data_IF_036785648229
#
_entry.id   IF_036785648229
#
_cell.length_a   1.000
_cell.length_b   1.000
_cell.length_c   1.000
_cell.angle_alpha   90.00
_cell.angle_beta   90.00
_cell.angle_gamma   90.00
#
_symmetry.space_group_name_H-M   'P 1'
#
loop_
_entity.id
_entity.type
_entity.pdbx_description
1 polymer ?
#
# COMPACT_ATOMS: atom_id res chain seq x y z
N UNK A 1 7.51 -25.77 -21.41
CA UNK A 1 6.55 -25.37 -20.66
C UNK A 1 7.21 -24.37 -19.34
N UNK A 2 6.69 -23.22 -19.35
CA UNK A 2 6.81 -22.80 -17.74
C UNK A 2 7.39 -23.45 -16.47
N UNK A 3 8.20 -23.28 -15.78
CA UNK A 3 8.45 -23.86 -14.93
C UNK A 3 7.92 -23.01 -13.45
N UNK A 4 7.16 -21.88 -13.63
CA UNK A 4 6.69 -20.76 -12.68
C UNK A 4 5.43 -21.66 -12.41
N UNK A 5 5.28 -21.26 -10.75
CA UNK A 5 3.66 -21.71 -11.06
C UNK A 5 2.48 -20.99 -11.62
N UNK A 6 1.75 -21.49 -11.87
CA UNK A 6 0.62 -20.58 -12.86
C UNK A 6 -0.48 -19.70 -11.64
N UNK A 7 -0.28 -19.24 -10.11
CA UNK A 7 -0.71 -18.24 -9.31
C UNK A 7 -1.06 -17.35 -10.01
N UNK A 8 -0.83 -17.07 -11.34
CA UNK A 8 -0.46 -15.30 -12.17
C UNK A 8 -1.25 -16.19 -13.10
N UNK A 9 -2.06 -14.84 -13.69
CA UNK A 9 -2.66 -14.58 -15.21
C UNK A 9 -1.63 -14.12 -15.77
N UNK A 10 -0.39 -14.52 -15.90
CA UNK A 10 0.11 -13.48 -16.92
C UNK A 10 -0.01 -13.56 -18.42
N UNK A 11 -0.18 -12.01 -18.78
CA UNK A 11 0.10 -11.35 -20.30
C UNK A 11 1.06 -12.20 -20.80
N UNK A 12 0.83 -12.31 -22.69
CA UNK A 12 2.00 -13.19 -23.16
C UNK A 12 2.86 -11.61 -24.09
N UNK A 13 3.26 -11.25 -22.61
CA UNK A 13 4.10 -9.65 -22.94
C UNK A 13 5.37 -9.34 -21.71
N UNK A 14 6.56 -9.85 -22.53
CA UNK A 14 7.90 -10.02 -21.99
C UNK A 14 8.65 -8.71 -22.37
N UNK A 15 8.99 -7.93 -20.89
CA UNK A 15 9.72 -6.35 -21.08
C UNK A 15 10.95 -6.73 -20.83
N UNK A 16 12.07 -6.27 -21.63
CA UNK A 16 13.66 -6.26 -21.37
C UNK A 16 13.98 -5.08 -20.92
N UNK A 17 13.44 -3.66 -20.67
CA UNK A 17 14.06 -2.61 -20.65
C UNK A 17 12.63 -1.51 -20.43
N UNK A 18 12.77 -0.82 -19.26
CA UNK A 18 12.16 0.28 -18.62
C UNK A 18 13.02 1.73 -19.40
N UNK A 19 12.33 2.82 -19.65
CA UNK A 19 12.49 4.22 -19.13
C UNK A 19 11.67 4.77 -19.00
N UNK A 20 12.03 5.62 -17.53
CA UNK A 20 10.39 6.48 -17.28
C UNK A 20 9.48 5.69 -16.76
N UNK A 21 8.63 6.04 -17.49
CA UNK A 21 7.22 6.01 -17.76
C UNK A 21 6.83 4.53 -18.59
N UNK A 22 7.84 4.02 -19.67
CA UNK A 22 7.93 3.50 -20.36
C UNK A 22 8.24 1.92 -20.47
N UNK A 23 7.82 0.96 -21.14
CA UNK A 23 8.42 -0.51 -21.11
C UNK A 23 8.39 -0.76 -22.39
N UNK A 24 9.59 -1.82 -22.62
CA UNK A 24 10.02 -2.30 -23.68
C UNK A 24 9.65 -3.70 -23.94
N UNK A 25 9.14 -3.67 -24.98
CA UNK A 25 8.90 -5.54 -24.69
C UNK A 25 10.21 -6.13 -25.79
N UNK A 26 10.17 -7.58 -25.55
CA UNK A 26 11.30 -8.26 -26.42
C UNK A 26 11.35 -8.78 -27.99
N UNK A 27 9.87 -7.75 -28.24
CA UNK A 27 9.86 -7.73 -29.66
C UNK A 27 10.09 -6.04 -30.44
N UNK A 28 10.37 -5.78 -29.88
CA UNK A 28 10.68 -3.92 -29.88
C UNK A 28 9.63 -2.95 -29.64
N UNK A 29 8.26 -3.36 -29.38
CA UNK A 29 7.51 -2.14 -29.19
C UNK A 29 7.13 -1.96 -27.78
N UNK A 30 6.85 -0.60 -27.71
CA UNK A 30 7.29 0.48 -26.83
C UNK A 30 5.86 0.92 -26.06
N UNK A 31 5.39 0.01 -24.54
CA UNK A 31 4.33 0.73 -23.79
C UNK A 31 4.29 1.59 -23.03
N UNK A 32 3.63 2.50 -22.97
CA UNK A 32 3.29 3.18 -21.71
C UNK A 32 2.32 2.67 -20.39
N UNK A 33 3.53 2.49 -19.10
CA UNK A 33 3.41 2.07 -18.49
C UNK A 33 2.16 2.55 -16.91
N UNK A 34 1.78 2.65 -17.02
CA UNK A 34 0.47 3.49 -15.65
C UNK A 34 0.30 1.84 -14.82
N UNK A 35 0.33 0.85 -15.27
CA UNK A 35 1.02 0.00 -13.47
C UNK A 35 2.00 -0.10 -12.78
N UNK A 36 2.82 0.62 -13.15
CA UNK A 36 4.07 1.15 -12.19
C UNK A 36 4.38 0.07 -11.17
N UNK A 37 4.50 -1.48 -12.05
CA UNK A 37 4.55 -2.50 -10.97
C UNK A 37 2.84 -2.59 -9.20
N UNK A 38 2.39 -2.12 -10.04
CA UNK A 38 1.25 -2.41 -8.87
C UNK A 38 1.62 -0.78 -8.34
N UNK A 39 1.88 0.35 -8.14
CA UNK A 39 2.19 1.70 -7.47
C UNK A 39 3.77 1.27 -6.83
N UNK A 40 4.68 0.51 -7.67
CA UNK A 40 5.77 0.37 -7.27
C UNK A 40 6.99 1.85 -7.94
N UNK A 41 7.06 1.62 -8.75
CA UNK A 41 7.69 2.45 -9.89
C UNK A 41 7.91 3.54 -9.94
N UNK A 42 6.74 4.69 -8.60
CA UNK A 42 6.70 5.84 -8.68
C UNK A 42 7.77 7.09 -9.03
N UNK A 43 9.17 6.62 -9.16
CA UNK A 43 10.41 7.62 -9.71
C UNK A 43 10.41 7.26 -11.41
N UNK A 44 9.98 6.06 -11.70
CA UNK A 44 9.66 5.72 -13.28
C UNK A 44 10.93 4.37 -13.56
N UNK A 45 11.20 3.80 -14.82
CA UNK A 45 11.74 2.71 -14.82
C UNK A 45 13.00 3.07 -14.92
N UNK A 46 14.13 2.17 -15.14
CA UNK A 46 15.54 2.79 -14.48
C UNK A 46 15.59 4.37 -14.01
N UNK A 47 15.67 4.67 -13.00
CA UNK A 47 16.04 6.18 -12.20
C UNK A 47 17.00 6.10 -12.22
N UNK A 48 18.26 7.25 -12.76
CA UNK A 48 19.06 7.10 -12.44
C UNK A 48 19.78 7.45 -11.10
N UNK A 49 19.11 7.96 -10.32
CA UNK A 49 19.79 8.30 -9.15
C UNK A 49 19.11 6.93 -7.96
N UNK A 50 18.48 5.93 -8.34
CA UNK A 50 18.30 4.93 -7.82
C UNK A 50 19.55 3.70 -8.37
N UNK A 51 19.57 3.86 -9.70
CA UNK A 51 20.61 2.60 -10.25
C UNK A 51 22.04 3.68 -9.29
N UNK A 52 22.53 4.98 -9.49
CA UNK A 52 23.61 5.45 -8.41
C UNK A 52 23.60 5.03 -7.27
N UNK A 53 22.61 5.00 -6.70
CA UNK A 53 22.70 4.73 -5.10
C UNK A 53 23.30 2.99 -4.80
N UNK A 54 22.19 2.18 -6.05
CA UNK A 54 22.64 0.94 -5.92
C UNK A 54 24.36 0.69 -6.53
N UNK A 55 24.53 1.19 -7.44
CA UNK A 55 25.98 1.00 -7.75
C UNK A 55 27.06 1.17 -7.29
N UNK A 56 26.59 2.82 -6.13
CA UNK A 56 27.43 2.88 -5.28
C UNK A 56 27.87 1.98 -3.46
N UNK A 57 26.71 1.10 -3.49
CA UNK A 57 26.23 0.36 -2.49
C UNK A 57 27.17 -0.94 -2.67
N UNK A 58 27.11 -0.92 -3.99
CA UNK A 58 26.45 -2.73 -4.53
C UNK A 58 28.04 -2.98 -4.59
N UNK A 59 29.41 -2.08 -4.42
CA UNK A 59 30.71 -2.09 -4.39
C UNK A 59 31.18 -2.12 -2.94
N UNK A 60 30.35 -1.58 -2.36
CA UNK A 60 30.58 -2.33 -0.55
C UNK A 60 30.29 -3.05 0.25
N UNK A 61 29.05 -2.95 0.89
CA UNK A 61 28.80 -4.38 1.50
C UNK A 61 27.15 -4.26 0.94
N UNK A 62 26.81 -5.48 0.46
CA UNK A 62 25.17 -5.49 0.20
C UNK A 62 24.48 -6.13 1.91
N UNK A 63 24.97 -6.33 2.48
CA UNK A 63 24.01 -6.72 3.95
C UNK A 63 25.01 -7.38 5.25
N UNK A 64 24.63 -7.14 6.20
CA UNK A 64 25.56 -7.30 7.23
C UNK A 64 24.02 -7.76 8.35
N UNK A 65 24.14 -8.59 9.27
CA UNK A 65 23.43 -8.98 10.53
C UNK A 65 22.63 -7.81 10.97
N UNK A 66 21.20 -7.38 11.89
CA UNK A 66 20.89 -6.14 12.18
C UNK A 66 21.25 -6.17 13.85
N UNK A 67 22.02 -7.18 14.16
CA UNK A 67 23.07 -7.55 15.28
C UNK A 67 24.35 -6.00 14.90
N UNK A 68 24.26 -5.71 13.87
CA UNK A 68 25.43 -4.28 14.04
C UNK A 68 24.69 -2.90 13.47
N UNK A 69 25.77 -1.56 13.44
CA UNK A 69 24.64 -0.37 13.22
C UNK A 69 24.79 -0.38 12.05
N UNK A 70 24.16 -0.19 10.77
CA UNK A 70 23.82 0.20 9.62
C UNK A 70 23.63 1.12 9.14
N UNK A 71 24.50 2.34 8.65
CA UNK A 71 24.11 3.50 8.86
C UNK A 71 23.32 3.98 7.84
N UNK A 72 23.13 3.28 6.58
CA UNK A 72 22.64 3.48 5.66
C UNK A 72 21.00 3.74 6.35
N UNK A 73 20.65 2.67 7.11
CA UNK A 73 19.37 2.01 7.92
C UNK A 73 19.13 3.32 8.85
N UNK A 74 20.42 3.70 9.31
CA UNK A 74 19.91 4.91 10.85
C UNK A 74 19.52 6.28 10.00
N UNK A 75 20.23 6.83 9.06
CA UNK A 75 20.06 7.78 8.30
C UNK A 75 18.90 7.88 7.69
N UNK A 76 18.01 6.53 6.85
CA UNK A 76 16.74 6.44 6.58
C UNK A 76 15.77 6.72 7.60
N UNK A 77 15.81 5.75 8.82
CA UNK A 77 14.95 5.71 9.69
C UNK A 77 14.97 7.33 10.40
N UNK A 78 16.25 7.93 10.43
CA UNK A 78 16.23 9.64 11.02
C UNK A 78 15.45 10.63 9.93
N UNK A 79 15.57 10.36 8.49
CA UNK A 79 14.97 10.86 7.88
C UNK A 79 13.43 10.78 7.64
N UNK A 80 12.80 9.57 7.83
CA UNK A 80 11.29 9.14 7.65
C UNK A 80 10.80 9.68 9.25
N UNK A 81 11.47 9.61 10.45
CA UNK A 81 10.69 10.31 11.86
C UNK A 81 10.67 11.75 11.56
N UNK A 82 12.21 12.09 10.73
CA UNK A 82 12.00 14.04 10.90
C UNK A 82 10.51 14.01 9.93
N UNK A 83 10.31 13.77 9.21
CA UNK A 83 9.36 13.62 7.72
C UNK A 83 7.95 13.59 8.22
N UNK A 84 7.79 12.67 9.49
CA UNK A 84 6.33 11.99 9.44
C UNK A 84 5.91 12.54 11.36
N UNK A 85 4.78 11.76 12.00
CA UNK A 85 4.54 11.43 13.07
C UNK A 85 5.23 10.25 13.89
N UNK A 86 6.25 9.94 13.30
CA UNK A 86 6.75 8.52 13.74
C UNK A 86 7.81 9.05 14.81
N UNK A 87 7.91 8.10 15.60
CA UNK A 87 9.85 8.47 16.73
C UNK A 87 10.38 7.65 16.07
N UNK A 88 9.87 6.46 15.68
CA UNK A 88 11.15 5.44 15.39
C UNK A 88 10.26 4.34 13.99
N UNK A 89 11.02 3.30 13.36
CA UNK A 89 10.95 2.73 12.48
C UNK A 89 11.43 1.25 12.22
N UNK A 90 10.57 0.54 12.03
CA UNK A 90 11.02 -0.87 11.43
C UNK A 90 11.66 -1.28 10.56
N UNK A 91 12.65 -1.31 9.89
CA UNK A 91 12.25 -1.96 8.47
C UNK A 91 11.92 -3.62 7.83
N UNK A 92 11.59 -4.13 6.74
CA UNK A 92 11.28 -4.87 6.16
C UNK A 92 11.60 -4.81 4.85
N UNK A 93 10.99 -6.24 4.16
CA UNK A 93 11.29 -6.48 2.75
C UNK A 93 10.54 -5.83 1.59
N UNK A 94 8.97 -6.04 2.39
CA UNK A 94 7.53 -5.84 1.58
C UNK A 94 6.74 -5.43 2.61
N UNK A 95 5.43 -4.84 1.59
CA UNK A 95 4.61 -4.58 2.45
C UNK A 95 2.98 -5.52 3.05
N UNK A 96 3.74 -6.96 3.04
CA UNK A 96 3.10 -7.86 3.75
C UNK A 96 4.19 -8.20 5.08
N UNK A 97 4.93 -8.27 5.00
CA UNK A 97 6.07 -8.19 5.76
C UNK A 97 5.89 -7.10 7.24
N UNK A 98 5.64 -5.72 6.46
CA UNK A 98 5.22 -4.65 7.49
C UNK A 98 4.28 -4.36 7.79
N UNK A 99 3.41 -5.00 7.49
CA UNK A 99 1.65 -5.11 7.90
C UNK A 99 1.74 -6.09 9.29
N UNK A 100 2.64 -7.48 8.68
CA UNK A 100 2.39 -8.65 9.76
C UNK A 100 3.52 -7.62 11.32
N UNK A 101 4.23 -6.63 10.86
CA UNK A 101 4.96 -5.94 11.82
C UNK A 101 4.00 -5.16 12.40
N UNK A 102 3.05 -4.28 11.94
CA UNK A 102 2.07 -3.41 12.20
C UNK A 102 1.13 -4.11 13.22
N UNK A 103 0.31 -5.17 12.89
CA UNK A 103 -0.67 -6.01 13.32
C UNK A 103 0.16 -7.09 15.14
N UNK A 104 1.40 -7.14 14.55
CA UNK A 104 2.41 -7.54 15.99
C UNK A 104 2.54 -6.44 16.89
N UNK A 105 2.83 -4.96 16.48
CA UNK A 105 3.43 -3.92 17.13
C UNK A 105 1.91 -3.25 17.86
N UNK A 106 0.62 -3.27 17.75
CA UNK A 106 -0.50 -3.28 17.76
C UNK A 106 -1.07 -4.10 18.85
N UNK A 107 -0.59 -5.65 18.91
CA UNK A 107 -1.03 -6.71 19.94
C UNK A 107 0.15 -6.81 21.12
N UNK A 108 1.04 -6.43 20.56
CA UNK A 108 2.29 -6.54 21.90
C UNK A 108 2.16 -5.18 22.98
N UNK A 109 1.46 -3.92 21.94
CA UNK A 109 1.67 -2.40 22.78
C UNK A 109 0.44 -3.12 23.95
N UNK A 110 -0.61 -3.78 23.66
CA UNK A 110 -1.74 -4.46 24.54
C UNK A 110 -1.53 -5.08 25.64
N UNK A 111 -0.78 -6.17 24.95
CA UNK A 111 0.00 -7.14 26.14
C UNK A 111 1.00 -6.52 26.79
N UNK A 112 1.56 -5.69 26.51
CA UNK A 112 2.63 -5.17 27.56
C UNK A 112 2.22 -3.81 28.63
N UNK A 113 0.79 -3.69 28.17
CA UNK A 113 0.53 -2.25 29.31
C UNK A 113 -0.69 -3.27 30.10
N UNK A 114 -0.71 -4.62 29.84
CA UNK A 114 -1.00 -5.33 31.22
C UNK A 114 -2.70 -5.54 30.59
N UNK A 115 -3.29 -5.22 28.82
CA UNK A 115 -4.57 -5.64 28.55
C UNK A 115 -4.61 -6.54 27.45
N UNK A 116 -4.31 -7.71 28.07
CA UNK A 116 -3.53 -8.65 27.19
C UNK A 116 -4.80 -9.17 26.48
N UNK A 117 -6.17 -8.73 27.23
CA UNK A 117 -7.43 -9.37 25.94
C UNK A 117 -7.70 -8.67 24.71
N UNK A 118 -6.97 -7.14 24.61
CA UNK A 118 -7.10 -6.02 23.76
C UNK A 118 -6.40 -6.95 22.34
N UNK A 119 -6.62 -7.54 21.71
CA UNK A 119 -5.61 -8.59 20.87
C UNK A 119 -6.37 -8.58 19.51
N UNK A 120 -7.60 -7.97 19.02
CA UNK A 120 -8.16 -7.97 18.07
C UNK A 120 -7.92 -6.70 16.92
N UNK A 121 -7.70 -7.26 15.73
CA UNK A 121 -7.43 -5.66 15.11
C UNK A 121 -8.84 -6.00 13.93
N UNK A 122 -9.49 -4.56 13.78
CA UNK A 122 -10.78 -4.20 13.48
C UNK A 122 -10.24 -3.77 11.75
N UNK A 123 -10.67 -4.31 10.54
CA UNK A 123 -10.72 -3.95 9.34
C UNK A 123 -11.74 -3.81 8.70
N UNK A 124 -11.66 -2.90 7.24
CA UNK A 124 -12.61 -3.13 6.16
C UNK A 124 -12.79 -4.14 5.90
N UNK A 125 -13.65 -4.45 5.14
CA UNK A 125 -14.17 -5.69 4.38
C UNK A 125 -13.57 -5.35 2.51
N UNK A 126 -12.82 -6.43 2.35
CA UNK A 126 -12.49 -6.50 1.07
C UNK A 126 -11.45 -5.32 0.86
N UNK A 127 -11.02 -5.06 1.74
CA UNK A 127 -9.40 -4.33 2.25
C UNK A 127 -8.02 -5.37 1.19
N UNK A 128 -7.10 -4.71 1.14
CA UNK A 128 -5.94 -5.38 1.02
C UNK A 128 -4.85 -5.16 1.43
N UNK A 129 -3.78 -6.10 2.63
CA UNK A 129 -3.13 -5.70 3.46
C UNK A 129 -2.06 -7.11 3.24
N UNK A 130 -1.85 -7.42 2.36
CA UNK A 130 -1.00 -8.74 1.93
C UNK A 130 -1.18 -9.87 1.40
N UNK A 131 -0.34 -11.11 1.44
CA UNK A 131 -0.70 -12.23 0.80
C UNK A 131 -0.12 -13.25 1.82
N UNK A 132 0.24 -12.96 3.37
CA UNK A 132 0.71 -13.51 4.53
C UNK A 132 -1.00 -13.79 5.17
N UNK A 133 -0.99 -15.11 5.97
CA UNK A 133 -1.75 -15.53 6.43
C UNK A 133 -2.87 -14.35 7.52
N UNK A 134 -1.84 -13.83 7.83
CA UNK A 134 -2.38 -12.49 9.35
C UNK A 134 -3.24 -11.53 7.96
N UNK A 135 -2.66 -11.30 6.87
CA UNK A 135 -2.76 -10.28 6.16
C UNK A 135 -4.48 -10.34 5.27
N UNK A 136 -4.42 -11.90 4.81
CA UNK A 136 -5.79 -12.24 4.07
C UNK A 136 -6.88 -12.43 5.06
N UNK A 137 -6.46 -13.24 6.06
CA UNK A 137 -7.31 -13.22 7.40
C UNK A 137 -8.02 -11.74 7.75
N UNK A 138 -7.20 -10.61 7.67
CA UNK A 138 -7.19 -9.14 7.77
C UNK A 138 -7.74 -8.58 7.11
N UNK A 139 -8.08 -8.95 5.59
CA UNK A 139 -8.74 -8.23 4.07
C UNK A 139 -10.18 -8.64 3.98
N UNK A 140 -10.92 -9.79 5.14
CA UNK A 140 -12.20 -9.51 4.91
C UNK A 140 -12.83 -10.54 3.80
N UNK A 141 -11.86 -11.03 2.85
CA UNK A 141 -12.12 -11.61 1.44
C UNK A 141 -12.64 -13.19 1.60
N UNK A 142 -13.72 -13.37 1.29
CA UNK A 142 -13.42 -15.10 1.04
C UNK A 142 -12.98 -15.44 -0.21
N UNK A 143 -12.62 -14.89 -1.04
CA UNK A 143 -11.87 -14.73 -2.55
C UNK A 143 -10.41 -15.33 -1.94
N UNK A 144 -9.77 -14.72 -1.35
CA UNK A 144 -8.43 -14.15 -0.35
C UNK A 144 -8.39 -15.85 0.52
N UNK A 145 -8.91 -16.01 1.21
CA UNK A 145 -9.38 -16.64 2.67
C UNK A 145 -9.82 -18.42 2.30
N UNK A 146 -10.17 -18.18 1.09
CA UNK A 146 -10.68 -19.64 0.61
C UNK A 146 -9.29 -20.47 0.23
N UNK A 147 -9.33 -21.80 0.93
CA UNK A 147 -8.09 -22.91 0.80
C UNK A 147 -6.95 -22.87 1.73
N UNK A 148 -7.03 -21.86 2.20
CA UNK A 148 -5.99 -21.48 3.93
C UNK A 148 -6.69 -21.48 4.72
N UNK A 149 -6.98 -22.22 5.08
CA UNK A 149 -7.42 -22.98 6.41
C UNK A 149 -6.64 -23.25 6.94
N UNK A 150 -6.37 -23.26 8.78
CA UNK A 150 -7.60 -23.29 9.69
C UNK A 150 -7.79 -21.52 9.57
N UNK A 151 -8.52 -20.91 10.35
CA UNK A 151 -8.74 -19.58 10.11
C UNK A 151 -7.64 -18.70 11.00
N UNK A 152 -6.98 -18.22 10.87
CA UNK A 152 -6.23 -16.87 11.53
C UNK A 152 -6.97 -16.02 12.63
N UNK A 153 -7.21 -16.56 13.67
CA UNK A 153 -7.82 -15.84 14.38
C UNK A 153 -7.29 -14.02 14.84
N UNK A 154 -8.62 -13.16 15.63
CA UNK A 154 -8.39 -11.98 15.98
C UNK A 154 -7.95 -10.73 14.78
N UNK A 155 -8.84 -11.26 14.01
CA UNK A 155 -9.58 -10.28 12.80
C UNK A 155 -11.33 -9.82 12.95
N UNK A 156 -11.64 -8.53 13.24
CA UNK A 156 -13.25 -8.55 12.75
C UNK A 156 -13.10 -7.32 11.38
N UNK A 157 -14.26 -7.61 11.14
CA UNK A 157 -14.57 -6.35 10.14
C UNK A 157 -15.70 -5.51 10.12
N UNK A 158 -15.52 -4.62 9.30
CA UNK A 158 -16.67 -3.90 9.02
C UNK A 158 -17.03 -3.64 7.68
N UNK A 159 -17.95 -2.67 7.32
CA UNK A 159 -18.40 -2.44 5.42
C UNK A 159 -17.99 -0.90 5.46
N UNK A 160 -17.12 -0.66 4.24
CA UNK A 160 -17.12 0.38 3.70
C UNK A 160 -17.73 1.30 3.73
N UNK A 161 -17.63 3.10 4.49
CA UNK A 161 -18.60 3.67 4.00
C UNK A 161 -19.95 3.62 5.38
N UNK A 162 -20.01 2.11 6.30
CA UNK A 162 -20.99 2.20 7.07
C UNK A 162 -20.56 2.32 8.68
N UNK A 163 -20.92 3.62 9.08
CA UNK A 163 -20.79 4.32 10.64
C UNK A 163 -21.32 3.26 11.66
N UNK A 164 -22.18 2.28 10.98
CA UNK A 164 -22.82 1.69 12.20
C UNK A 164 -22.56 0.54 11.95
N UNK A 165 -22.03 -0.37 11.11
CA UNK A 165 -21.08 -1.62 10.99
C UNK A 165 -19.80 -1.10 11.71
N UNK A 166 -19.02 -0.04 11.76
CA UNK A 166 -17.62 0.27 12.25
C UNK A 166 -17.98 0.46 13.78
N UNK A 167 -19.36 0.89 14.25
CA UNK A 167 -19.25 1.11 15.56
C UNK A 167 -19.97 0.23 16.16
N UNK A 168 -20.47 -0.85 15.90
CA UNK A 168 -21.20 -2.07 16.29
C UNK A 168 -20.03 -3.21 16.47
N UNK A 169 -19.30 -2.93 15.47
CA UNK A 169 -18.29 -4.24 15.67
C UNK A 169 -16.81 -3.38 16.92
N UNK A 170 -16.64 -2.78 16.91
CA UNK A 170 -15.91 -1.76 17.98
C UNK A 170 -15.98 -2.87 19.36
N UNK A 171 -15.06 -3.81 19.81
CA UNK A 171 -15.27 -4.63 21.61
C UNK A 171 -14.79 -4.03 22.31
N UNK A 172 -14.43 -4.76 23.46
CA UNK A 172 -13.86 -4.77 24.37
C UNK A 172 -12.54 -5.19 24.09
N UNK A 173 -12.62 -5.87 23.25
CA UNK A 173 -11.21 -6.77 22.79
C UNK A 173 -10.24 -6.23 21.56
N UNK A 174 -11.22 -5.08 20.92
CA UNK A 174 -10.63 -4.77 19.68
C UNK A 174 -8.97 -3.53 20.39
N UNK A 175 -7.78 -3.76 19.57
CA UNK A 175 -6.95 -2.98 19.74
C UNK A 175 -6.60 -1.95 18.95
N UNK A 176 -6.83 -2.45 17.63
CA UNK A 176 -6.57 -1.51 16.80
C UNK A 176 -8.27 -1.36 15.81
N UNK A 177 -8.03 0.04 15.10
CA UNK A 177 -8.47 -0.08 13.78
C UNK A 177 -7.52 0.01 12.58
N UNK A 178 -7.51 -0.77 11.25
CA UNK A 178 -6.22 -0.79 10.65
C UNK A 178 -7.31 -0.53 9.22
N UNK A 179 -6.97 0.18 8.39
CA UNK A 179 -7.47 0.83 7.02
C UNK A 179 -6.51 1.30 6.04
N UNK A 180 -6.65 0.65 4.84
CA UNK A 180 -6.18 1.93 3.86
C UNK A 180 -6.59 3.18 3.59
N UNK A 181 -5.94 4.31 3.95
CA UNK A 181 -6.72 6.04 3.52
C UNK A 181 -7.42 5.66 1.98
N UNK A 182 -6.47 5.34 1.03
CA UNK A 182 -7.08 4.66 -0.39
C UNK A 182 -7.06 2.99 -0.79
N UNK A 183 -8.00 2.31 -0.60
CA UNK A 183 -8.18 0.89 -0.46
C UNK A 183 -8.24 1.18 -2.01
N UNK A 184 -6.64 0.08 -2.61
CA UNK A 184 -6.06 -0.12 -4.07
C UNK A 184 -6.91 -0.52 -4.41
N UNK A 185 -6.36 -2.14 -4.25
CA UNK A 185 -7.18 -3.12 -4.24
C UNK A 185 -8.42 -3.61 -4.32
N UNK A 186 -9.17 -2.74 -3.40
CA UNK A 186 -10.94 -2.74 -2.90
C UNK A 186 -11.60 -1.77 -3.77
N UNK A 187 -10.63 -1.06 -5.21
CA UNK A 187 -11.33 -0.30 -6.12
C UNK A 187 -10.94 1.04 -6.69
N UNK A 188 -10.13 1.46 -5.61
CA UNK A 188 -9.31 2.78 -5.76
C UNK A 188 -10.66 3.69 -4.62
N UNK A 189 -10.91 3.37 -3.93
CA UNK A 189 -12.10 3.68 -2.55
C UNK A 189 -11.15 4.73 -1.60
N UNK A 190 -11.19 6.12 -1.60
CA UNK A 190 -10.86 7.30 -0.97
C UNK A 190 -11.61 7.38 0.06
N UNK A 191 -10.57 7.25 1.53
CA UNK A 191 -11.59 7.87 2.58
C UNK A 191 -11.76 9.17 2.98
N UNK A 192 -12.73 9.35 2.84
CA UNK A 192 -12.94 11.31 3.08
C UNK A 192 -12.18 11.89 4.02
N UNK A 193 -11.16 12.68 4.07
CA UNK A 193 -10.58 13.47 5.36
C UNK A 193 -11.06 13.47 6.52
N UNK A 194 -12.59 13.95 6.78
CA UNK A 194 -13.53 14.06 7.52
C UNK A 194 -13.35 12.88 7.94
N UNK A 195 -13.41 11.59 7.43
CA UNK A 195 -13.91 10.19 8.15
C UNK A 195 -12.88 9.81 8.44
N UNK A 196 -11.50 9.82 8.18
CA UNK A 196 -9.95 9.92 9.02
C UNK A 196 -9.85 10.73 10.28
N UNK A 197 -10.28 11.90 10.43
CA UNK A 197 -10.48 12.41 11.20
C UNK A 197 -11.48 12.13 12.12
N UNK A 198 -12.46 11.54 12.10
CA UNK A 198 -13.54 10.49 13.27
C UNK A 198 -13.01 9.46 13.51
N UNK A 199 -12.52 8.67 12.63
CA UNK A 199 -11.71 7.65 13.04
C UNK A 199 -10.69 7.68 14.14
N UNK A 200 -9.89 8.79 14.43
CA UNK A 200 -8.75 8.98 15.04
C UNK A 200 -9.51 9.40 16.48
N UNK A 201 -10.63 10.13 16.31
CA UNK A 201 -11.29 10.53 17.54
C UNK A 201 -11.81 9.37 18.11
N UNK A 202 -12.47 8.44 17.34
CA UNK A 202 -12.78 6.97 17.98
C UNK A 202 -11.91 6.45 18.56
N UNK A 203 -10.85 6.41 17.86
CA UNK A 203 -9.51 5.30 18.85
C UNK A 203 -9.21 6.29 20.13
N UNK A 204 -8.60 7.48 20.37
CA UNK A 204 -8.74 7.99 21.23
C UNK A 204 -10.00 7.92 22.16
N UNK A 205 -11.04 7.99 22.03
CA UNK A 205 -11.98 7.35 22.97
C UNK A 205 -12.01 6.48 23.62
N UNK A 206 -12.14 5.45 22.71
CA UNK A 206 -12.34 3.70 22.77
C UNK A 206 -10.58 3.52 23.63
N UNK A 207 -9.54 4.27 23.38
CA UNK A 207 -8.41 3.78 23.97
C UNK A 207 -7.89 2.82 23.16
N UNK A 208 -8.14 2.96 21.87
CA UNK A 208 -7.43 2.15 20.56
C UNK A 208 -6.50 2.63 19.72
N UNK A 209 -5.66 1.70 19.22
CA UNK A 209 -4.70 1.80 18.04
C UNK A 209 -5.05 2.36 16.73
N UNK A 210 -4.82 3.05 16.19
CA UNK A 210 -5.17 3.40 14.73
C UNK A 210 -3.97 2.92 14.20
N UNK A 211 -4.12 2.17 12.92
CA UNK A 211 -3.17 1.45 12.07
C UNK A 211 -3.57 2.06 10.43
N UNK A 212 -3.14 2.66 9.90
CA UNK A 212 -2.92 2.96 8.96
C UNK A 212 -2.26 2.80 7.12
N UNK A 213 -2.97 1.83 6.72
CA UNK A 213 -2.21 1.00 6.04
C UNK A 213 -1.53 2.00 4.39
N UNK A 214 -0.61 2.78 4.57
CA UNK A 214 -0.07 3.44 3.47
C UNK A 214 1.06 2.37 2.18
N UNK A 215 0.92 1.61 2.23
CA UNK A 215 1.96 0.76 1.33
C UNK A 215 1.83 0.97 -0.19
N UNK A 216 0.29 1.31 -0.83
CA UNK A 216 0.26 1.64 -1.67
C UNK A 216 0.30 2.94 -2.28
N UNK A 217 -0.53 4.05 -1.04
CA UNK A 217 -1.25 5.23 -1.50
C UNK A 217 0.00 5.87 -0.91
N UNK A 218 0.86 5.56 -0.21
CA UNK A 218 2.01 6.70 0.29
C UNK A 218 3.39 7.08 -0.42
N UNK A 219 3.81 7.75 0.65
CA UNK A 219 5.50 7.85 -0.39
C UNK A 219 5.12 8.54 -2.10
N UNK A 220 4.33 9.64 -1.95
CA UNK A 220 4.30 10.62 -2.94
C UNK A 220 3.48 10.46 -3.75
N UNK A 221 2.62 9.13 -3.74
CA UNK A 221 1.39 8.81 -4.59
C UNK A 221 0.56 9.56 -4.37
N UNK A 222 -0.07 9.90 -3.51
CA UNK A 222 -1.58 10.52 -3.47
C UNK A 222 -1.33 12.16 -3.63
N UNK A 223 0.32 12.55 -3.78
CA UNK A 223 0.36 14.19 -3.95
C UNK A 223 0.75 14.68 -2.38
N UNK A 224 0.95 14.16 -1.40
CA UNK A 224 1.07 14.12 0.14
C UNK A 224 2.34 13.11 0.11
N UNK A 225 3.40 13.18 1.07
CA UNK A 225 4.09 12.34 1.69
C UNK A 225 3.30 10.97 2.03
N UNK A 226 2.77 10.88 2.97
CA UNK A 226 1.43 10.04 3.20
C UNK A 226 0.55 10.73 3.09
N UNK A 227 -0.44 10.02 3.25
CA UNK A 227 -2.14 10.38 2.58
C UNK A 227 -2.99 10.68 3.47
N UNK A 228 -2.45 10.54 4.92
CA UNK A 228 -3.66 10.63 6.44
C UNK A 228 -2.79 12.20 6.33
N UNK A 229 -1.89 12.97 5.66
CA UNK A 229 -1.60 13.89 5.95
C UNK A 229 -2.30 15.18 5.70
N UNK A 230 -3.42 14.69 4.50
CA UNK A 230 -4.68 15.39 3.91
C UNK A 230 -5.74 15.69 5.33
N UNK A 231 -5.94 14.51 5.99
CA UNK A 231 -6.64 14.80 7.46
C UNK A 231 -6.26 15.43 8.34
N UNK A 232 -4.69 15.73 8.36
CA UNK A 232 -4.09 16.53 9.26
C UNK A 232 -3.80 15.64 11.06
N UNK A 233 -4.15 14.05 10.79
CA UNK A 233 -3.76 13.06 12.09
C UNK A 233 -2.80 12.97 12.13
N UNK A 234 -3.05 12.26 13.37
CA UNK A 234 -1.38 11.66 13.47
C UNK A 234 -1.83 10.06 13.79
N UNK A 235 -1.54 9.10 13.24
CA UNK A 235 -1.57 7.60 13.48
C UNK A 235 -0.85 7.15 14.55
N UNK A 236 -0.87 5.82 14.89
CA UNK A 236 -0.04 5.74 15.62
C UNK A 236 1.33 4.71 15.43
N UNK A 237 0.54 4.08 14.08
CA UNK A 237 1.46 2.42 13.08
C UNK A 237 1.00 3.26 11.97
N UNK A 238 1.63 3.18 10.94
CA UNK A 238 1.85 3.28 9.38
C UNK A 238 3.05 2.18 8.70
N UNK A 239 2.36 0.86 8.33
CA UNK A 239 3.35 0.57 7.27
C UNK A 239 3.46 1.12 6.06
N UNK A 240 4.46 0.96 5.64
CA UNK A 240 4.79 1.55 4.28
C UNK A 240 5.88 0.73 3.39
N UNK A 241 6.06 0.73 2.26
CA UNK A 241 6.26 -0.08 0.99
C UNK A 241 6.66 0.14 -0.35
N UNK A 242 6.37 -0.78 -1.48
CA UNK A 242 6.15 -0.03 -2.48
C UNK A 242 6.99 1.00 -3.18
N UNK A 243 6.65 1.85 -3.10
CA UNK A 243 7.02 3.02 -3.52
C UNK A 243 8.18 4.45 -2.76
N UNK A 244 8.92 3.66 -1.56
CA UNK A 244 9.93 4.16 -0.64
C UNK A 244 11.03 2.82 -1.02
N UNK A 245 10.74 1.86 -2.10
CA UNK A 245 11.67 1.33 -2.61
C UNK A 245 12.08 1.66 -4.20
N UNK A 246 11.11 2.22 -4.56
CA UNK A 246 11.17 2.80 -6.25
C UNK A 246 11.22 1.46 -6.90
N UNK A 247 11.42 0.14 -6.78
CA UNK A 247 11.53 -0.67 -7.60
C UNK A 247 12.43 -1.88 -7.11
N UNK A 248 13.01 -1.40 -5.86
CA UNK A 248 14.15 -2.29 -5.04
C UNK A 248 12.62 -3.02 -3.78
N UNK A 249 13.07 -4.05 -3.20
CA UNK A 249 12.33 -4.38 -2.26
C UNK A 249 12.75 -3.63 -1.19
N UNK A 250 11.73 -3.12 -0.78
CA UNK A 250 11.46 -2.49 0.72
C UNK A 250 10.14 -2.40 1.44
N UNK A 251 10.37 -2.42 3.01
CA UNK A 251 9.13 -2.73 3.49
C UNK A 251 9.46 -1.79 5.16
N UNK A 252 8.64 -0.72 5.80
CA UNK A 252 9.04 -0.65 7.05
C UNK A 252 7.46 0.02 7.46
N UNK A 253 7.30 0.12 8.90
CA UNK A 253 6.93 0.04 9.76
C UNK A 253 7.33 1.78 10.51
N UNK A 254 6.26 2.82 11.02
CA UNK A 254 6.12 3.77 11.29
C UNK A 254 5.71 3.65 12.37
N UNK A 255 5.99 4.16 13.35
CA UNK A 255 5.71 4.06 14.94
C UNK A 255 6.12 5.61 15.77
N UNK A 256 4.66 5.92 16.22
CA UNK A 256 4.76 6.87 17.80
C UNK A 256 5.73 6.04 19.05
N UNK A 257 5.84 6.96 19.34
CA UNK A 257 6.79 6.44 20.93
C UNK A 257 5.86 5.49 21.86
N UNK A 258 4.41 5.97 21.80
CA UNK A 258 3.52 5.03 22.73
C UNK A 258 3.69 3.64 22.07
N UNK A 259 3.88 3.16 21.13
CA UNK A 259 3.76 1.59 20.85
C UNK A 259 5.33 1.24 20.85
N UNK A 260 6.11 1.76 20.03
CA UNK A 260 7.63 1.46 19.99
C UNK A 260 8.36 1.18 20.95
N UNK A 261 7.83 2.14 21.93
CA UNK A 261 9.16 1.29 23.39
C UNK A 261 8.58 0.27 23.57
N UNK A 262 7.89 -0.42 23.29
CA UNK A 262 7.39 -2.11 23.93
C UNK A 262 8.19 -3.45 22.80
N UNK A 263 8.64 -2.46 21.50
CA UNK A 263 9.38 -3.05 20.64
C UNK A 263 10.71 -3.31 21.35
N UNK A 264 10.89 -4.15 22.15
CA UNK A 264 12.33 -4.33 23.10
C UNK A 264 13.36 -5.44 21.36
N UNK A 265 14.21 -5.67 21.92
CA UNK A 265 15.32 -6.82 21.56
C UNK A 265 14.65 -8.01 21.72
N UNK A 266 14.36 -8.69 20.58
CA UNK A 266 14.23 -10.36 20.67
C UNK A 266 12.27 -10.51 20.12
N UNK A 267 11.68 -9.00 20.28
CA UNK A 267 10.31 -9.01 19.85
C UNK A 267 10.17 -9.25 18.41
N UNK A 268 10.83 -8.63 16.99
CA UNK A 268 10.93 -8.93 15.80
C UNK A 268 11.84 -9.20 15.26
N UNK A 269 12.24 -9.39 14.61
CA UNK A 269 13.65 -9.83 13.51
C UNK A 269 13.19 -10.25 12.04
N UNK A 270 13.97 -9.44 11.33
CA UNK A 270 14.17 -9.79 9.96
C UNK A 270 15.47 -10.36 8.93
N UNK A 271 15.75 -10.57 9.01
CA UNK A 271 17.26 -11.54 8.00
C UNK A 271 17.60 -10.28 7.12
N UNK A 272 16.83 -9.72 6.21
CA UNK A 272 17.22 -8.89 5.43
C UNK A 272 16.46 -7.91 5.38
N UNK A 273 15.58 -7.22 6.84
CA UNK A 273 15.12 -5.83 6.50
C UNK A 273 16.42 -5.04 7.17
N UNK A 274 16.23 -3.98 6.48
CA UNK A 274 17.25 -2.70 7.03
C UNK A 274 18.66 -3.44 6.55
N UNK A 275 18.67 -3.62 5.28
CA UNK A 275 20.21 -3.87 4.83
C UNK A 275 20.77 -2.89 4.18
N UNK A 276 21.99 -2.93 4.00
CA UNK A 276 22.26 -1.85 2.91
C UNK A 276 22.02 -1.38 2.12
N UNK A 277 21.77 -2.24 0.55
CA UNK A 277 21.48 -2.09 -0.27
C UNK A 277 20.47 -1.39 -0.34
N UNK A 278 19.60 -1.58 0.25
CA UNK A 278 17.59 -1.69 -0.18
C UNK A 278 17.75 -0.09 0.91
N UNK A 279 18.73 0.05 1.97
CA UNK A 279 18.37 1.01 2.86
C UNK A 279 19.09 2.58 1.81
N UNK A 280 20.22 2.57 0.97
CA UNK A 280 20.89 3.28 0.31
C UNK A 280 19.75 3.78 -0.97
N UNK A 281 18.87 2.54 -1.39
CA UNK A 281 18.17 3.06 -2.36
C UNK A 281 16.41 3.69 -1.76
N UNK A 282 16.23 3.73 -0.87
CA UNK A 282 15.88 3.96 0.07
C UNK A 282 15.95 5.21 0.70
N UNK A 283 17.34 6.06 0.87
CA UNK A 283 17.68 7.10 1.05
C UNK A 283 17.46 7.89 -0.26
N UNK A 284 17.90 7.35 -1.40
CA UNK A 284 17.89 7.97 -2.93
C UNK A 284 16.18 8.17 -3.23
N UNK A 285 15.35 7.83 -2.75
CA UNK A 285 14.28 7.66 -3.13
C UNK A 285 13.37 9.29 -2.24
N UNK A 286 13.80 9.21 -0.81
CA UNK A 286 13.57 9.83 -0.52
C UNK A 286 14.33 11.41 -0.52
N UNK A 287 15.16 11.31 -1.54
CA UNK A 287 16.07 12.63 -2.00
C UNK A 287 15.21 13.39 -3.31
N UNK A 288 14.80 12.05 -3.90
CA UNK A 288 14.19 12.72 -5.29
C UNK A 288 12.49 13.19 -4.94
N UNK A 289 11.47 12.40 -3.36
CA UNK A 289 10.19 12.88 -3.47
C UNK A 289 10.61 13.93 -2.39
N UNK A 290 11.64 14.46 -1.89
CA UNK A 290 11.91 15.74 -0.85
C UNK A 290 12.50 16.67 -1.90
N UNK A 291 12.47 16.66 -3.19
CA UNK A 291 12.77 17.67 -4.28
C UNK A 291 11.63 18.51 -4.03
N UNK A 292 12.53 20.31 -4.20
CA UNK A 292 11.43 20.95 -4.31
C UNK A 292 10.73 21.21 -5.44
N UNK A 293 9.45 21.28 -5.42
CA UNK A 293 8.64 20.97 -6.65
C UNK A 293 8.13 19.77 -6.67
N UNK A 294 8.56 18.53 -6.63
CA UNK A 294 8.32 17.26 -6.60
C UNK A 294 6.62 16.85 -6.61
N UNK A 295 6.31 16.90 -5.08
CA UNK A 295 4.95 16.74 -4.83
C UNK A 295 3.77 17.71 -5.56
N UNK A 296 4.19 18.78 -5.99
CA UNK A 296 3.65 19.89 -6.52
C UNK A 296 3.16 18.62 -7.57
N UNK A 297 4.14 18.75 -8.43
CA UNK A 297 3.84 18.16 -9.77
C UNK A 297 3.32 17.31 -9.70
N UNK A 298 3.04 16.36 -8.63
CA UNK A 298 2.57 15.29 -8.42
C UNK A 298 1.15 15.47 -8.52
N UNK A 299 0.80 16.82 -7.96
CA UNK A 299 -0.81 17.26 -7.16
C UNK A 299 -1.22 18.33 -8.89
N UNK A 300 -0.37 18.64 -9.20
CA UNK A 300 -0.53 19.39 -10.66
C UNK A 300 -1.16 18.24 -11.95
N UNK A 301 -0.03 17.25 -12.06
CA UNK A 301 -0.08 16.43 -12.96
C UNK A 301 -1.61 15.39 -12.50
N UNK A 302 -1.92 15.16 -11.46
CA UNK A 302 -3.04 14.69 -10.95
C UNK A 302 -4.52 15.55 -11.11
N UNK A 303 -4.64 16.80 -11.12
CA UNK A 303 -5.72 17.62 -11.45
C UNK A 303 -5.66 17.67 -12.72
N UNK A 304 -4.77 17.56 -14.08
CA UNK A 304 -4.82 17.66 -15.09
C UNK A 304 -5.24 16.21 -16.01
N UNK A 305 -5.31 14.85 -15.01
CA UNK A 305 -5.48 13.74 -15.44
C UNK A 305 -6.99 13.73 -15.20
N UNK A 306 -7.21 14.15 -14.05
CA UNK A 306 -8.55 13.92 -13.85
C UNK A 306 -9.66 15.01 -14.32
N UNK A 307 -9.28 16.17 -14.70
CA UNK A 307 -9.95 16.65 -15.85
C UNK A 307 -9.75 15.94 -16.92
N UNK A 308 -8.68 15.60 -17.52
CA UNK A 308 -8.67 14.99 -19.40
C UNK A 308 -9.76 13.54 -18.91
N UNK A 309 -9.42 12.74 -17.71
CA UNK A 309 -10.63 11.58 -17.78
C UNK A 309 -12.56 11.91 -17.70
N UNK A 310 -12.41 13.25 -17.10
CA UNK A 310 -14.01 13.84 -16.99
C UNK A 310 -14.30 14.16 -18.12
N UNK A 311 -13.50 14.74 -18.67
CA UNK A 311 -13.80 15.26 -20.11
C UNK A 311 -14.33 13.75 -21.27
N UNK A 312 -13.27 12.60 -21.37
CA UNK A 312 -13.50 11.24 -21.87
C UNK A 312 -14.97 10.40 -20.93
N UNK A 313 -15.32 11.19 -20.04
CA UNK A 313 -16.32 9.91 -19.58
C UNK A 313 -17.42 10.98 -19.71
N UNK A 314 -17.81 12.26 -20.10
CA UNK A 314 -18.79 13.09 -20.40
C UNK A 314 -19.14 12.16 -21.87
N UNK A 315 -17.67 12.44 -23.11
CA UNK A 315 -18.03 12.06 -24.24
C UNK A 315 -18.51 10.48 -24.50
N UNK A 316 -18.00 9.54 -23.25
CA UNK A 316 -18.54 8.15 -23.01
C UNK A 316 -19.08 7.41 -21.67
N UNK A 317 -20.33 8.14 -21.75
CA UNK A 317 -20.88 7.88 -20.23
C UNK A 317 -21.54 6.60 -20.26
N UNK A 318 -21.33 5.50 -21.57
CA UNK A 318 -21.40 4.36 -21.30
C UNK A 318 -20.68 2.73 -21.11
N UNK A 319 -19.56 4.06 -21.10
CA UNK A 319 -17.88 3.28 -20.55
C UNK A 319 -17.56 3.68 -19.77
N UNK A 320 -17.43 4.14 -19.07
CA UNK A 320 -16.84 5.07 -17.74
C UNK A 320 -18.31 5.57 -16.76
N UNK A 321 -18.72 4.89 -15.72
CA UNK A 321 -19.50 5.28 -14.44
C UNK A 321 -18.76 5.87 -13.50
N UNK A 322 -17.48 6.43 -13.03
CA UNK A 322 -17.19 6.51 -12.33
C UNK A 322 -15.33 6.65 -12.43
N UNK A 323 -14.90 8.24 -11.94
CA UNK A 323 -13.59 8.65 -12.07
C UNK A 323 -13.21 7.95 -10.15
N UNK A 324 -12.15 7.31 -9.83
CA UNK A 324 -12.16 7.49 -8.34
C UNK A 324 -10.27 8.13 -8.14
N UNK A 325 -9.97 8.35 -6.45
CA UNK A 325 -9.16 8.19 -6.49
C UNK A 325 -8.32 9.57 -5.93
N UNK A 326 -7.46 9.85 -5.47
CA UNK A 326 -6.45 10.85 -5.26
C UNK A 326 -4.81 10.58 -6.04
N UNK A 327 -4.34 11.71 -6.22
CA UNK A 327 -3.46 12.43 -6.85
C UNK A 327 -2.95 11.16 -8.35
N UNK A 328 -1.63 10.61 -8.17
CA UNK A 328 -1.72 9.57 -9.05
C UNK A 328 -2.05 8.14 -8.76
N UNK A 329 -3.26 7.63 -7.67
CA UNK A 329 -3.72 6.47 -7.51
C UNK A 329 -5.27 6.77 -8.37
N UNK A 330 -5.39 6.25 -9.33
CA UNK A 330 -6.68 6.61 -10.14
C UNK A 330 -7.24 5.26 -10.58
N UNK A 331 -8.46 5.21 -10.50
CA UNK A 331 -9.75 4.19 -10.58
C UNK A 331 -10.44 4.40 -11.60
N UNK A 332 -10.92 3.71 -12.74
CA UNK A 332 -12.25 4.01 -13.58
C UNK A 332 -13.02 2.92 -12.89
N UNK A 333 -14.37 2.79 -13.07
CA UNK A 333 -15.49 2.19 -12.35
C UNK A 333 -15.90 2.03 -14.25
N UNK A 334 -16.10 1.21 -14.65
CA UNK A 334 -16.53 0.74 -16.19
C UNK A 334 -17.66 0.18 -16.13
N UNK A 335 -18.49 0.60 -16.93
CA UNK A 335 -19.86 -0.27 -17.86
C UNK A 335 -19.91 -1.37 -18.40
N UNK A 336 -18.71 -1.44 -19.15
CA UNK A 336 -18.10 -2.56 -20.24
C UNK A 336 -17.76 -3.22 -19.31
N UNK A 337 -17.70 -4.75 -19.83
CA UNK A 337 -16.55 -5.73 -19.42
C UNK A 337 -14.89 -5.03 -19.77
N UNK A 338 -14.56 -5.63 -17.86
CA UNK A 338 -13.31 -5.06 -17.84
C UNK A 338 -12.15 -5.87 -18.33
N UNK A 339 -11.44 -6.82 -18.70
CA UNK A 339 -10.77 -8.02 -19.26
C UNK A 339 -10.87 -7.23 -20.53
N UNK A 340 -12.04 -7.31 -21.40
CA UNK A 340 -11.61 -7.14 -23.11
C UNK A 340 -11.66 -5.19 -23.25
N UNK A 341 -11.80 -4.29 -22.18
CA UNK A 341 -11.60 -2.96 -22.20
C UNK A 341 -9.90 -2.69 -21.60
N UNK A 342 -9.18 -3.92 -20.54
CA UNK A 342 -7.76 -3.78 -20.24
C UNK A 342 -7.25 -4.37 -21.78
N UNK A 343 -7.35 -5.33 -22.81
CA UNK A 343 -6.91 -5.87 -23.71
C UNK A 343 -7.04 -4.86 -24.90
N UNK A 344 -8.45 -4.35 -24.53
CA UNK A 344 -8.04 -3.31 -25.89
C UNK A 344 -7.33 -1.93 -25.70
N UNK A 345 -6.43 -1.75 -24.10
CA UNK A 345 -6.01 -0.72 -24.26
C UNK A 345 -4.14 -1.32 -24.06
N UNK A 346 -4.02 -2.57 -23.98
CA UNK A 346 -2.60 -2.98 -23.86
C UNK A 346 -2.59 -3.04 -25.49
N UNK A 347 -3.38 -3.38 -26.05
CA UNK A 347 -3.43 -3.44 -28.01
C UNK A 347 -2.91 -2.08 -28.25
N UNK A 348 -3.39 -1.06 -27.92
CA UNK A 348 -2.79 0.29 -27.93
C UNK A 348 -1.71 0.61 -27.27
N UNK A 349 -1.01 -0.75 -26.45
CA UNK A 349 0.18 -0.11 -25.84
C UNK A 349 -0.17 0.96 -24.79
N UNK A 350 -0.83 1.66 -23.85
CA UNK A 350 -0.99 1.43 -22.95
C UNK A 350 -1.57 0.31 -21.96
N UNK A 351 -0.48 -0.13 -20.92
CA UNK A 351 -0.88 -1.17 -19.76
C UNK A 351 -1.68 -0.03 -18.39
N UNK A 352 -2.53 -1.35 -18.18
CA UNK A 352 -3.31 -1.02 -17.24
C UNK A 352 -3.61 -1.86 -16.19
N UNK A 353 -4.43 -2.35 -15.15
CA UNK A 353 -4.40 -3.40 -14.51
C UNK A 353 -5.84 -3.77 -13.84
N UNK A 354 -6.56 -4.36 -13.42
CA UNK A 354 -7.89 -4.75 -12.90
C UNK A 354 -7.77 -4.63 -11.10
N UNK A 355 -8.38 -3.68 -10.33
CA UNK A 355 -8.23 -4.35 -8.95
C UNK A 355 -8.42 -5.32 -8.86
N UNK A 356 -8.25 -6.16 -7.72
CA UNK A 356 -7.59 -7.57 -7.62
C UNK A 356 -8.93 -7.81 -6.93
N UNK A 357 -9.61 -7.50 -6.06
CA UNK A 357 -11.02 -7.29 -5.27
C UNK A 357 -12.14 -7.34 -5.70
N UNK A 358 -12.10 -6.49 -6.66
CA UNK A 358 -13.46 -5.97 -7.57
C UNK A 358 -14.13 -7.32 -8.54
N UNK A 359 -15.08 -7.68 -8.21
CA UNK A 359 -15.61 -8.51 -8.99
C UNK A 359 -17.07 -7.93 -9.59
N UNK A 360 -17.09 -7.74 -10.99
CA UNK A 360 -18.34 -7.49 -11.55
C UNK A 360 -19.71 -8.57 -12.11
N UNK A 361 -19.79 -9.15 -10.64
CA UNK A 361 -20.09 -10.44 -10.93
C UNK A 361 -21.55 -9.97 -9.86
N UNK A 362 -21.83 -9.36 -9.18
CA UNK A 362 -23.28 -8.85 -8.92
C UNK A 362 -24.76 -8.56 -9.51
N UNK A 363 -24.44 -8.75 -11.13
CA UNK A 363 -25.74 -8.55 -11.81
C UNK A 363 -26.33 -10.30 -11.59
N UNK A 364 -25.19 -11.07 -11.72
CA UNK A 364 -25.95 -12.53 -11.78
C UNK A 364 -26.07 -13.15 -10.44
N UNK A 365 -26.23 -13.24 -9.22
CA UNK A 365 -26.46 -13.95 -7.81
C UNK A 365 -28.29 -13.14 -7.25
N UNK A 366 -28.46 -12.26 -8.13
CA UNK A 366 -29.95 -11.09 -7.67
C UNK A 366 -30.87 -11.66 -8.67
N UNK A 367 -30.33 -12.81 -9.40
CA UNK A 367 -31.37 -13.26 -10.62
C UNK A 367 -32.04 -14.78 -10.03
N UNK A 368 -31.39 -15.29 -9.05
CA UNK A 368 -31.17 -16.97 -8.46
C UNK A 368 -32.00 -16.73 -7.49
N UNK A 369 -32.61 -15.93 -6.68
CA UNK A 369 -32.95 -15.41 -5.34
C UNK A 369 -34.53 -15.10 -5.48
N UNK A 370 -35.33 -15.10 -6.65
CA UNK A 370 -36.78 -15.21 -7.01
C UNK A 370 -37.61 -15.97 -7.22
#
# INVERSE_FOLDING_TARGET
MSSLAKNYNRRKISFIRGKGSYLYSTNGKKYLDFIQGIAVNSLGHSNKYLIKAINNQANKVWHVSNAFIIPEGERLAKRLTQKTFADSVIFQNSGAEATEVAIKVARRYFYSIGQKKKNRILCVKNSFHGRTLAAIFASGSKKMTEGFGPKVEGFDHFDFGNHKSLTKSISSKTAAIMIEPIMGEGGIKVIPDWCLKELRKICDKKKILLILDEVQCGIGRSGKFLSYEYAKIKPDIVPIAKGIGGGFPIGAVLMNKKVSKYMTAGSHGSTFGGNPLAMSVGNAVMDQIFKKGFLNKVQSSSKFFFKELNKIQFDYPNVIQEIRGKGLLIGLKLKVEQAAFIKKLSDNKLLTIKACLLYTSDAADDMASG
#
